data_IF_980609952825
#
_entry.id   IF_980609952825
#
_cell.length_a   1.000
_cell.length_b   1.000
_cell.length_c   1.000
_cell.angle_alpha   90.00
_cell.angle_beta   90.00
_cell.angle_gamma   90.00
#
_symmetry.space_group_name_H-M   'P 1'
#
loop_
_entity.id
_entity.type
_entity.pdbx_description
1 polymer ?
#
# COMPACT_ATOMS: atom_id res chain seq x y z
N UNK A 1 -14.65 -8.01 -11.71
CA UNK A 1 -15.12 -6.53 -11.53
C UNK A 1 -15.82 -6.05 -10.86
N UNK A 2 -16.34 -6.81 -9.46
CA UNK A 2 -16.78 -5.92 -8.27
C UNK A 2 -15.79 -5.65 -7.62
N UNK A 3 -14.32 -6.46 -7.39
CA UNK A 3 -13.06 -6.03 -6.78
C UNK A 3 -12.29 -5.19 -7.38
N UNK A 4 -12.64 -5.05 -8.75
CA UNK A 4 -11.47 -3.78 -9.39
C UNK A 4 -12.44 -2.61 -9.02
N UNK A 5 -13.82 -2.24 -9.08
CA UNK A 5 -14.41 -1.26 -8.41
C UNK A 5 -14.52 -0.97 -7.64
N UNK A 6 -14.36 -1.84 -6.33
CA UNK A 6 -13.64 -1.65 -5.25
C UNK A 6 -12.83 -1.09 -4.75
N UNK A 7 -11.33 -1.53 -5.38
CA UNK A 7 -10.15 -1.27 -5.19
C UNK A 7 -10.28 0.44 -5.80
N UNK A 8 -11.42 0.28 -7.17
CA UNK A 8 -11.00 2.04 -7.06
C UNK A 8 -11.63 2.83 -6.53
N UNK A 9 -12.51 2.90 -5.61
CA UNK A 9 -13.15 3.66 -4.66
C UNK A 9 -11.86 3.67 -3.46
N UNK A 10 -11.59 2.87 -3.07
CA UNK A 10 -10.98 2.40 -1.86
C UNK A 10 -9.70 3.34 -2.38
N UNK A 11 -9.25 3.00 -2.96
CA UNK A 11 -7.65 3.88 -3.99
C UNK A 11 -7.98 5.62 -4.41
N UNK A 12 -9.27 5.68 -4.29
CA UNK A 12 -9.40 7.51 -4.86
C UNK A 12 -9.62 8.18 -3.68
N UNK A 13 -9.98 6.87 -2.59
CA UNK A 13 -10.84 7.63 -1.06
C UNK A 13 -9.26 7.43 -0.63
N UNK A 14 -8.65 7.14 -0.51
CA UNK A 14 -7.33 6.48 0.42
C UNK A 14 -6.23 8.34 -0.24
N UNK A 15 -6.23 8.39 -1.91
CA UNK A 15 -5.65 9.56 -2.13
C UNK A 15 -6.05 10.80 -1.64
N UNK A 16 -7.40 11.42 -1.69
CA UNK A 16 -8.35 12.08 -0.82
C UNK A 16 -7.89 12.53 0.05
N UNK A 17 -7.89 11.25 1.20
CA UNK A 17 -7.06 11.76 2.58
C UNK A 17 -5.93 11.64 2.56
N UNK A 18 -4.79 11.12 1.86
CA UNK A 18 -3.67 11.23 1.88
C UNK A 18 -3.40 12.54 1.71
N UNK A 19 -3.88 13.59 0.81
CA UNK A 19 -3.67 14.91 0.54
C UNK A 19 -3.81 15.51 1.77
N UNK A 20 -4.51 15.38 2.70
CA UNK A 20 -4.97 15.80 4.24
C UNK A 20 -4.08 15.88 4.83
N UNK A 21 -3.25 14.40 5.17
CA UNK A 21 -2.99 14.03 6.09
C UNK A 21 -1.73 14.65 5.70
N UNK A 22 -0.28 15.23 4.36
CA UNK A 22 0.07 15.42 3.49
C UNK A 22 0.06 17.02 4.15
N UNK A 23 -0.38 17.77 4.41
CA UNK A 23 -0.49 19.02 4.60
C UNK A 23 -0.46 19.13 6.02
N UNK A 24 -0.77 17.76 7.10
CA UNK A 24 -0.26 18.03 8.54
C UNK A 24 0.73 17.41 8.70
N UNK A 25 1.60 16.95 8.26
CA UNK A 25 2.12 15.60 8.99
C UNK A 25 3.52 15.62 8.09
N UNK A 26 3.82 16.37 6.77
CA UNK A 26 3.98 16.29 5.72
C UNK A 26 4.65 15.06 4.74
N UNK A 27 5.03 15.22 3.24
CA UNK A 27 4.89 13.89 2.68
C UNK A 27 5.42 12.33 3.31
N UNK A 28 6.57 13.15 3.77
CA UNK A 28 7.46 11.81 4.19
C UNK A 28 7.01 10.70 5.34
N UNK A 29 6.62 11.59 6.21
CA UNK A 29 5.92 11.18 7.33
C UNK A 29 4.44 10.18 7.08
N UNK A 30 3.59 11.06 6.58
CA UNK A 30 2.57 10.43 6.44
C UNK A 30 2.85 9.01 5.02
N UNK A 31 3.96 8.93 4.51
CA UNK A 31 3.76 8.08 3.42
C UNK A 31 4.47 6.62 4.12
N UNK A 32 5.81 6.97 5.45
CA UNK A 32 5.88 6.04 6.15
C UNK A 32 4.84 5.65 7.43
N UNK A 33 3.86 6.03 7.88
CA UNK A 33 2.79 5.71 8.25
C UNK A 33 2.07 4.55 7.57
N UNK A 34 2.09 4.63 6.35
CA UNK A 34 1.10 4.13 5.23
C UNK A 34 2.07 2.63 4.75
N UNK A 35 3.05 2.74 4.86
CA UNK A 35 4.43 1.80 4.35
C UNK A 35 4.27 0.75 5.83
N UNK A 36 3.99 1.52 6.79
CA UNK A 36 4.18 0.37 7.88
C UNK A 36 2.64 -0.28 8.06
N UNK A 37 1.05 0.34 8.52
CA UNK A 37 0.20 0.12 8.54
C UNK A 37 -0.09 -0.57 7.53
N UNK A 38 -0.54 -0.68 6.52
CA UNK A 38 -0.92 -1.19 5.50
C UNK A 38 -0.40 -2.54 5.09
N UNK A 39 0.70 -2.77 5.50
CA UNK A 39 1.26 -4.17 5.53
C UNK A 39 1.18 -5.19 7.45
N UNK A 40 1.44 -4.07 7.85
CA UNK A 40 0.51 -5.07 8.90
C UNK A 40 -0.73 -5.27 9.51
N UNK A 41 -1.75 -4.50 8.88
CA UNK A 41 -2.95 -4.94 8.43
C UNK A 41 -3.18 -5.98 7.59
N UNK A 42 -2.22 -6.10 6.50
CA UNK A 42 -2.49 -7.42 5.48
C UNK A 42 -1.83 -8.68 6.07
N UNK A 43 -0.82 -8.88 7.29
CA UNK A 43 -0.23 -9.63 7.59
C UNK A 43 -1.76 -9.88 8.51
N UNK A 44 -1.76 -9.22 9.47
CA UNK A 44 -3.14 -9.52 10.15
C UNK A 44 -4.53 -10.34 9.82
N UNK A 45 -4.45 -9.59 8.60
CA UNK A 45 -5.84 -10.59 7.86
C UNK A 45 -4.93 -11.84 7.21
N UNK A 46 -3.95 -12.00 6.74
CA UNK A 46 -3.38 -13.36 6.11
C UNK A 46 -2.99 -14.49 7.10
N UNK A 47 -2.70 -13.55 8.27
CA UNK A 47 -3.00 -15.16 10.08
C UNK A 47 -4.16 -15.54 10.42
N UNK A 48 -5.41 -14.66 9.78
CA UNK A 48 -6.85 -15.02 10.15
C UNK A 48 -7.23 -16.06 9.31
N UNK A 49 -6.77 -16.39 8.03
CA UNK A 49 -6.79 -17.59 7.19
C UNK A 49 -5.99 -19.19 7.41
N UNK A 50 -5.18 -18.39 8.42
CA UNK A 50 -4.50 -19.95 8.96
C UNK A 50 -3.43 -20.72 8.05
N UNK A 51 -3.17 -22.01 8.01
CA UNK A 51 -2.19 -22.71 7.33
C UNK A 51 -2.56 -22.84 5.96
N UNK A 52 -4.01 -22.49 5.58
CA UNK A 52 -4.34 -22.96 3.79
C UNK A 52 -3.45 -21.65 2.89
N UNK A 53 -2.78 -20.57 3.79
CA UNK A 53 -1.53 -19.90 3.00
C UNK A 53 -0.61 -19.99 3.14
N UNK A 54 0.42 -21.44 3.83
CA UNK A 54 1.45 -21.63 3.77
C UNK A 54 2.12 -22.54 2.47
N UNK A 55 1.08 -23.11 1.83
CA UNK A 55 1.47 -24.20 1.04
C UNK A 55 1.31 -23.58 -0.08
N UNK A 56 1.03 -22.08 -0.55
CA UNK A 56 1.11 -21.11 -1.60
C UNK A 56 2.74 -20.41 -1.88
N UNK A 57 3.78 -20.20 -0.91
CA UNK A 57 4.68 -19.39 -1.05
C UNK A 57 5.69 -20.51 -2.13
N UNK A 58 6.05 -19.24 -3.23
CA UNK A 58 6.78 -19.49 -3.71
C UNK A 58 7.82 -18.33 -4.27
N UNK A 59 9.51 -19.00 -4.22
CA UNK A 59 10.60 -18.07 -3.91
C UNK A 59 10.82 -16.82 -5.31
N UNK A 60 10.54 -17.44 -6.12
CA UNK A 60 10.04 -17.14 -7.71
C UNK A 60 9.00 -15.51 -7.48
N UNK A 61 7.74 -16.05 -6.86
CA UNK A 61 6.74 -15.35 -7.34
C UNK A 61 6.86 -14.54 -5.75
N UNK A 62 7.28 -14.59 -4.56
CA UNK A 62 7.70 -13.39 -3.92
C UNK A 62 8.79 -12.50 -4.34
N UNK A 63 10.03 -12.74 -4.99
CA UNK A 63 10.83 -12.01 -5.26
C UNK A 63 10.36 -10.98 -6.76
N UNK A 64 9.47 -11.59 -7.11
CA UNK A 64 8.67 -10.85 -8.27
C UNK A 64 7.81 -9.57 -7.83
N UNK A 65 7.09 -10.12 -6.55
CA UNK A 65 5.84 -8.91 -5.80
C UNK A 65 7.23 -8.41 -5.18
N UNK A 66 8.21 -8.41 -4.05
CA UNK A 66 8.97 -7.46 -3.79
C UNK A 66 9.41 -6.54 -4.32
N UNK A 67 9.89 -7.20 -5.54
CA UNK A 67 10.32 -5.58 -6.63
C UNK A 67 9.08 -4.84 -6.91
N UNK A 68 8.25 -5.37 -7.29
CA UNK A 68 7.06 -4.52 -7.96
C UNK A 68 6.65 -3.81 -6.59
N UNK A 69 6.56 -4.74 -5.58
CA UNK A 69 6.19 -3.96 -4.04
C UNK A 69 7.19 -2.73 -4.12
N UNK A 70 8.54 -2.71 -3.97
CA UNK A 70 9.57 -1.72 -4.09
C UNK A 70 9.11 -0.70 -4.96
N UNK A 71 9.26 -0.71 -5.92
CA UNK A 71 9.12 0.21 -7.57
C UNK A 71 7.72 0.90 -6.83
N UNK A 72 6.38 0.42 -6.74
CA UNK A 72 5.25 0.72 -6.46
C UNK A 72 5.39 1.44 -5.48
N UNK A 73 5.07 0.90 -3.95
CA UNK A 73 5.33 1.50 -2.96
C UNK A 73 6.74 1.97 -2.51
N UNK A 74 7.63 1.85 -2.77
CA UNK A 74 8.45 2.78 -2.79
C UNK A 74 8.76 3.84 -3.22
N UNK A 75 9.56 3.44 -5.09
CA UNK A 75 9.88 4.73 -5.74
C UNK A 75 8.10 5.69 -5.85
N UNK A 76 6.96 4.95 -6.42
CA UNK A 76 5.60 5.24 -6.92
C UNK A 76 5.49 5.92 -6.15
N UNK A 77 5.26 5.53 -4.49
CA UNK A 77 4.64 6.45 -3.43
C UNK A 77 5.37 7.43 -2.92
N UNK A 78 6.77 7.81 -3.19
CA UNK A 78 7.68 8.79 -3.02
C UNK A 78 7.47 9.96 -3.56
N UNK A 79 7.15 9.44 -4.93
CA UNK A 79 6.52 10.48 -5.94
C UNK A 79 5.15 10.93 -5.52
N UNK A 80 4.33 10.00 -5.21
CA UNK A 80 3.69 10.81 -5.17
C UNK A 80 2.94 11.48 -4.14
N UNK A 81 3.97 11.19 -3.03
CA UNK A 81 3.61 11.69 -1.62
C UNK A 81 4.22 13.46 -1.81
N UNK A 82 5.00 13.33 -2.56
CA UNK A 82 6.03 14.75 -2.89
C UNK A 82 5.08 15.58 -3.56
N UNK A 83 4.39 14.84 -4.65
CA UNK A 83 3.33 15.63 -5.49
C UNK A 83 2.23 16.15 -5.12
N UNK A 84 1.64 15.45 -3.83
CA UNK A 84 0.06 16.01 -3.35
C UNK A 84 0.37 17.45 -2.67
N UNK A 85 1.54 18.09 -1.99
CA UNK A 85 1.54 19.44 -1.52
C UNK A 85 1.73 20.25 -3.20
N UNK A 86 1.94 19.67 -4.16
CA UNK A 86 1.86 20.44 -5.48
C UNK A 86 0.63 20.87 -6.27
N UNK A 87 -0.22 19.68 -5.53
CA UNK A 87 -1.94 19.76 -6.24
C UNK A 87 -2.79 20.17 -5.28
#
# INVERSE_FOLDING_TARGET
>A
MFAALLCTVFFSASAVSARKTTEHLGGTEANFVRLIFAPTLMILVALSFGPALAGYWHPKVFALLFLSGAIGFGVGDIALFRAFPLI
#
